data_IF_481772110894
#
_entry.id   IF_481772110894
#
_cell.length_a   1.000
_cell.length_b   1.000
_cell.length_c   1.000
_cell.angle_alpha   90.00
_cell.angle_beta   90.00
_cell.angle_gamma   90.00
#
_symmetry.space_group_name_H-M   'P 1'
#
loop_
_entity.id
_entity.type
_entity.pdbx_description
1 polymer ?
#
# COMPACT_ATOMS: atom_id res chain seq x y z
N UNK A 1 6.28 13.22 1.33
CA UNK A 1 6.88 11.71 2.18
C UNK A 1 7.96 11.23 1.82
N UNK A 2 8.31 11.38 0.11
CA UNK A 2 9.65 10.95 -0.54
C UNK A 2 9.66 12.13 -1.79
N UNK A 3 10.66 13.19 -1.36
CA UNK A 3 11.13 13.96 -2.07
C UNK A 3 11.80 13.33 -3.40
N UNK A 4 11.22 14.30 -4.66
CA UNK A 4 11.85 13.35 -5.73
C UNK A 4 13.11 12.85 -6.08
N UNK A 5 13.06 11.95 -6.51
CA UNK A 5 14.26 11.12 -6.74
C UNK A 5 14.49 10.00 -5.91
N UNK A 6 13.31 9.18 -5.16
CA UNK A 6 13.95 7.99 -4.80
C UNK A 6 13.33 7.34 -5.77
N UNK A 7 13.86 6.38 -6.99
CA UNK A 7 13.73 5.44 -7.85
C UNK A 7 13.58 4.10 -6.94
N UNK A 8 12.29 4.28 -5.92
CA UNK A 8 11.80 2.92 -5.48
C UNK A 8 11.23 2.12 -7.05
N UNK A 9 11.68 1.11 -6.85
CA UNK A 9 11.19 0.12 -8.02
C UNK A 9 9.73 -0.22 -7.46
N UNK A 10 8.70 -0.63 -8.40
CA UNK A 10 7.67 -0.32 -8.28
C UNK A 10 7.33 -1.68 -7.71
N UNK A 11 8.08 -2.63 -8.30
CA UNK A 11 7.78 -3.70 -7.37
C UNK A 11 8.61 -3.95 -5.88
N UNK A 12 9.09 -3.06 -5.48
CA UNK A 12 9.50 -2.79 -3.85
C UNK A 12 8.53 -2.34 -3.09
N UNK A 13 7.91 -1.34 -3.57
CA UNK A 13 6.59 -0.76 -2.92
C UNK A 13 5.38 -2.26 -2.51
N UNK A 14 5.10 -2.83 -3.84
CA UNK A 14 4.45 -4.00 -3.86
C UNK A 14 4.61 -4.87 -2.88
N UNK A 15 5.97 -5.22 -2.54
CA UNK A 15 6.56 -6.16 -1.60
C UNK A 15 5.94 -5.69 0.20
N UNK A 16 5.53 -4.51 -0.03
CA UNK A 16 5.78 -3.35 1.31
C UNK A 16 4.36 -3.11 1.35
N UNK A 17 3.52 -3.23 0.31
CA UNK A 17 2.26 -3.00 0.45
C UNK A 17 1.49 -4.55 0.98
N UNK A 18 2.03 -5.66 0.11
CA UNK A 18 1.69 -6.76 0.59
C UNK A 18 2.34 -7.02 2.39
N UNK A 19 3.26 -6.66 2.29
CA UNK A 19 3.80 -7.21 4.13
C UNK A 19 2.79 -6.35 4.92
N UNK A 20 2.22 -5.25 4.70
CA UNK A 20 1.15 -4.25 5.31
C UNK A 20 0.04 -5.01 5.59
N UNK A 21 -0.46 -5.94 4.25
CA UNK A 21 -1.89 -5.97 4.42
C UNK A 21 -1.86 -7.63 5.13
N UNK A 22 -0.56 -8.05 5.56
CA UNK A 22 -0.71 -9.52 6.00
C UNK A 22 -0.27 -8.78 7.57
N UNK A 23 0.13 -7.53 7.50
CA UNK A 23 0.43 -7.58 9.26
C UNK A 23 -1.14 -6.78 9.67
N UNK A 24 -1.96 -6.43 8.71
CA UNK A 24 -3.56 -5.59 9.53
C UNK A 24 -4.18 -6.99 9.08
N UNK A 25 -4.16 -8.08 8.76
CA UNK A 25 -4.92 -9.24 8.64
C UNK A 25 -5.75 -9.53 10.07
N UNK A 26 -5.00 -9.88 11.12
CA UNK A 26 -5.42 -10.04 12.11
C UNK A 26 -6.48 -9.13 12.80
N UNK A 27 -6.13 -7.99 12.47
CA UNK A 27 -7.08 -6.66 13.26
C UNK A 27 -8.35 -6.48 12.41
N UNK A 28 -8.69 -7.08 10.99
CA UNK A 28 -9.51 -7.31 9.65
C UNK A 28 -9.60 -5.52 9.37
N UNK A 29 -8.23 -5.05 8.86
CA UNK A 29 -7.83 -4.22 8.78
C UNK A 29 -7.03 -3.70 6.64
N UNK A 30 -6.91 -4.64 6.74
CA UNK A 30 -5.88 -5.18 5.51
C UNK A 30 -6.51 -4.28 3.98
N UNK A 31 -7.96 -3.71 4.33
CA UNK A 31 -9.04 -3.51 3.45
C UNK A 31 -8.29 -1.94 3.05
N UNK A 32 -8.37 -1.43 4.07
CA UNK A 32 -7.96 0.10 4.36
C UNK A 32 -6.87 0.41 3.38
N UNK A 33 -5.86 -0.45 3.03
CA UNK A 33 -4.86 -0.17 2.03
C UNK A 33 -5.05 -0.59 0.44
N UNK A 34 -5.95 0.09 -0.59
CA UNK A 34 -6.67 0.21 -1.56
C UNK A 34 -6.14 -0.13 -2.92
N UNK A 35 -6.21 -0.69 -4.06
CA UNK A 35 -5.20 -0.59 -5.22
C UNK A 35 -6.15 0.12 -6.02
N UNK A 36 -5.22 1.42 -6.57
CA UNK A 36 -5.84 2.22 -7.33
C UNK A 36 -5.23 1.94 -8.60
N UNK A 37 -6.27 1.63 -9.84
CA UNK A 37 -5.72 0.83 -11.03
C UNK A 37 -4.99 1.78 -11.85
N UNK A 38 -3.92 2.18 -11.90
CA UNK A 38 -3.09 3.03 -12.69
C UNK A 38 -2.14 4.38 -12.04
N UNK A 39 -2.67 4.46 -10.65
CA UNK A 39 -2.11 5.74 -9.54
C UNK A 39 -1.13 4.59 -8.72
N UNK A 40 -1.46 3.48 -8.06
CA UNK A 40 -0.86 2.99 -6.82
C UNK A 40 -1.69 2.45 -6.54
N UNK A 41 -1.46 3.05 -4.66
CA UNK A 41 -1.77 2.72 -3.86
C UNK A 41 -3.03 3.76 -2.64
N UNK A 42 -3.67 3.56 -1.86
CA UNK A 42 -4.53 4.60 -1.44
C UNK A 42 -5.09 3.94 0.29
N UNK A 43 -4.49 4.95 1.29
CA UNK A 43 -5.30 4.33 2.72
C UNK A 43 -7.06 5.22 2.59
N UNK A 44 -7.90 4.38 2.56
CA UNK A 44 -9.11 4.33 3.03
C UNK A 44 -9.97 3.80 4.28
N UNK A 45 -10.15 4.94 4.93
CA UNK A 45 -10.72 4.27 6.52
C UNK A 45 -12.62 4.13 6.20
N UNK A 46 -12.93 4.45 5.07
CA UNK A 46 -14.23 4.20 4.46
C UNK A 46 -14.27 2.77 3.28
N UNK A 47 -15.06 1.53 3.90
CA UNK A 47 -15.60 0.99 3.16
C UNK A 47 -16.12 1.21 1.94
#
# INVERSE_FOLDING_TARGET
VWGGSVYVEERTVDVHIRRLRKTLEPHQLENMVQTVRGSGYRFSASM
#
